data_IF_626883836327
#
_entry.id   IF_626883836327
#
_cell.length_a   1.000
_cell.length_b   1.000
_cell.length_c   1.000
_cell.angle_alpha   90.00
_cell.angle_beta   90.00
_cell.angle_gamma   90.00
#
_symmetry.space_group_name_H-M   'P 1'
#
loop_
_entity.id
_entity.type
_entity.pdbx_description
1 polymer ?
#
# COMPACT_ATOMS: atom_id res chain seq x y z
N UNK A 1 -4.52 37.43 -5.08
CA UNK A 1 -5.41 36.71 -4.30
C UNK A 1 -6.41 36.69 -3.16
N UNK A 2 -7.63 36.10 -3.94
CA UNK A 2 -9.33 36.56 -3.48
C UNK A 2 -9.23 35.49 -2.39
N UNK A 3 -10.51 35.79 -1.99
CA UNK A 3 -10.90 34.30 -0.71
C UNK A 3 -11.25 33.09 -1.33
N UNK A 4 -11.40 32.90 -2.37
CA UNK A 4 -11.76 31.55 -3.17
C UNK A 4 -10.88 31.05 -3.44
N UNK A 5 -9.36 31.50 -3.80
CA UNK A 5 -8.07 30.98 -3.43
C UNK A 5 -7.51 30.53 -2.48
N UNK A 6 -7.93 31.58 -1.34
CA UNK A 6 -7.68 31.16 -0.07
C UNK A 6 -8.17 29.59 0.28
N UNK A 7 -9.55 29.58 0.06
CA UNK A 7 -10.65 28.25 0.58
C UNK A 7 -10.09 27.05 -0.68
N UNK A 8 -9.63 27.02 -1.63
CA UNK A 8 -8.88 26.16 -2.38
C UNK A 8 -7.68 25.58 -1.99
N UNK A 9 -6.99 26.71 -1.60
CA UNK A 9 -5.38 26.44 -0.97
C UNK A 9 -5.67 25.77 0.44
N UNK A 10 -6.71 26.06 1.27
CA UNK A 10 -6.90 25.79 2.84
C UNK A 10 -7.58 24.15 2.18
N UNK A 11 -8.56 23.90 1.56
CA UNK A 11 -9.01 22.85 0.91
C UNK A 11 -8.38 21.49 0.82
N UNK A 12 -7.12 21.98 -0.16
CA UNK A 12 -6.01 21.40 -1.01
C UNK A 12 -5.23 20.74 0.28
N UNK A 13 -4.82 21.71 1.42
CA UNK A 13 -3.86 21.27 2.64
C UNK A 13 -4.98 20.17 3.40
N UNK A 14 -5.94 20.14 3.60
CA UNK A 14 -6.69 19.72 4.39
C UNK A 14 -7.17 18.04 4.19
N UNK A 15 -6.82 17.84 3.02
CA UNK A 15 -6.86 16.27 2.34
C UNK A 15 -5.88 15.55 3.13
N UNK A 16 -6.20 15.11 4.51
CA UNK A 16 -5.66 14.22 5.40
C UNK A 16 -5.95 12.60 4.87
N UNK A 17 -5.44 12.27 4.15
CA UNK A 17 -5.44 10.33 3.42
C UNK A 17 -4.51 10.00 4.81
N UNK A 18 -5.61 9.46 5.65
CA UNK A 18 -5.03 8.60 6.97
C UNK A 18 -4.82 7.04 6.36
N UNK A 19 -3.06 6.21 6.46
CA UNK A 19 -3.34 4.89 6.33
C UNK A 19 -4.05 4.16 6.68
N UNK A 20 -4.26 3.24 6.11
CA UNK A 20 -4.84 1.41 6.33
C UNK A 20 -3.83 0.38 7.05
N UNK A 21 -4.60 0.15 8.43
CA UNK A 21 -3.56 -0.35 9.37
C UNK A 21 -4.44 -0.68 10.70
N UNK A 22 -5.87 -1.72 10.12
CA UNK A 22 -6.27 -2.04 11.21
C UNK A 22 -5.60 -3.62 11.34
N UNK A 23 -6.30 -4.29 12.38
CA UNK A 23 -5.62 -5.68 12.68
C UNK A 23 -6.11 -6.68 11.31
N UNK A 24 -6.80 -6.54 11.31
CA UNK A 24 -7.26 -7.08 9.70
C UNK A 24 -6.76 -6.86 8.82
N UNK A 25 -5.66 -5.82 8.23
CA UNK A 25 -5.27 -5.66 7.11
C UNK A 25 -3.66 -6.33 7.69
N UNK A 26 -3.54 -6.24 9.01
CA UNK A 26 -2.24 -6.62 9.18
C UNK A 26 -1.92 -8.63 9.13
N UNK A 27 -3.07 -8.98 9.72
CA UNK A 27 -3.14 -10.66 10.10
C UNK A 27 -2.91 -10.98 8.41
N UNK A 28 -4.12 -10.36 7.21
CA UNK A 28 -3.98 -10.82 5.71
C UNK A 28 -2.16 -10.33 5.78
N UNK A 29 -1.73 -9.37 5.58
CA UNK A 29 -0.77 -8.65 4.61
C UNK A 29 0.87 -9.58 5.81
N UNK A 30 0.65 -9.84 6.60
CA UNK A 30 1.40 -10.40 7.29
C UNK A 30 1.50 -12.03 6.61
N UNK A 31 0.39 -12.47 5.95
CA UNK A 31 0.41 -13.68 5.37
C UNK A 31 0.71 -13.95 4.16
N UNK A 32 -0.21 -13.18 3.14
CA UNK A 32 0.11 -12.49 1.92
C UNK A 32 1.37 -12.63 1.48
N UNK A 33 1.87 -11.62 1.61
CA UNK A 33 2.95 -11.17 1.37
C UNK A 33 4.07 -11.65 1.56
N UNK A 34 4.72 -12.49 2.33
CA UNK A 34 5.46 -13.69 2.97
C UNK A 34 4.98 -14.76 1.61
N UNK A 35 3.68 -15.15 1.63
CA UNK A 35 3.16 -16.16 0.63
C UNK A 35 3.19 -16.04 -0.54
N UNK A 36 2.95 -14.67 -1.21
CA UNK A 36 3.74 -14.48 -2.48
C UNK A 36 4.99 -14.08 -2.61
N UNK A 37 5.61 -13.55 -2.32
CA UNK A 37 7.34 -14.36 -2.11
C UNK A 37 8.02 -15.25 -2.27
N UNK A 38 7.11 -16.03 -1.45
CA UNK A 38 7.43 -17.80 -1.92
C UNK A 38 7.00 -18.32 -3.35
N UNK A 39 6.43 -18.47 -3.59
CA UNK A 39 4.76 -17.99 -4.72
C UNK A 39 5.89 -17.99 -5.77
N UNK A 40 6.64 -16.82 -5.62
CA UNK A 40 7.54 -16.22 -6.57
C UNK A 40 8.95 -17.14 -6.93
N UNK A 41 9.34 -16.95 -5.43
CA UNK A 41 11.01 -18.05 -5.27
C UNK A 41 10.65 -19.68 -5.96
N UNK A 42 9.27 -20.40 -5.84
CA UNK A 42 9.29 -21.83 -5.92
C UNK A 42 9.15 -21.90 -7.64
N UNK A 43 8.32 -20.74 -8.49
CA UNK A 43 8.18 -20.78 -9.68
C UNK A 43 9.38 -20.29 -10.21
N UNK A 44 10.70 -19.37 -9.41
CA UNK A 44 11.70 -19.75 -10.49
C UNK A 44 12.58 -20.67 -10.37
N UNK A 45 12.32 -21.57 -8.95
CA UNK A 45 12.61 -22.94 -8.64
C UNK A 45 12.47 -24.22 -9.59
N UNK A 46 11.12 -23.72 -10.67
CA UNK A 46 11.01 -25.00 -11.57
C UNK A 46 12.04 -24.59 -12.78
N UNK A 47 12.90 -23.87 -13.09
CA UNK A 47 13.37 -23.71 -13.89
C UNK A 47 15.57 -23.83 -13.50
N UNK A 48 15.61 -24.39 -12.69
CA UNK A 48 16.62 -24.19 -12.40
C UNK A 48 17.50 -25.33 -13.14
N UNK A 49 18.32 -26.02 -13.59
CA UNK A 49 19.33 -26.30 -14.22
C UNK A 49 20.43 -27.01 -13.50
N UNK A 50 20.90 -27.98 -13.61
CA UNK A 50 22.19 -28.81 -12.63
C UNK A 50 23.46 -29.21 -14.30
#
# INVERSE_FOLDING_TARGET
MNLLDLYRSYYMTIDRTYPIFTVRWLAIHGLAVPTVFFLGSISAMQFIQR
#
